data_IF_119600538321
#
_entry.id   IF_119600538321
#
_cell.length_a   1.000
_cell.length_b   1.000
_cell.length_c   1.000
_cell.angle_alpha   90.00
_cell.angle_beta   90.00
_cell.angle_gamma   90.00
#
_symmetry.space_group_name_H-M   'P 1'
#
loop_
_entity.id
_entity.type
_entity.pdbx_description
1 polymer ?
#
# COMPACT_ATOMS: atom_id res chain seq x y z
N UNK A 1 -25.96 32.53 -32.45
CA UNK A 1 -25.10 32.56 -31.61
C UNK A 1 -24.98 31.59 -30.29
N UNK A 2 -25.86 32.58 -29.45
CA UNK A 2 -26.45 31.73 -28.19
C UNK A 2 -27.06 29.99 -28.70
N UNK A 3 -27.52 29.58 -29.31
CA UNK A 3 -27.78 28.13 -29.31
C UNK A 3 -26.88 27.36 -29.66
N UNK A 4 -25.57 27.89 -30.69
CA UNK A 4 -24.16 26.81 -30.64
C UNK A 4 -23.17 27.36 -29.42
N UNK A 5 -23.50 28.00 -28.38
CA UNK A 5 -22.71 28.17 -27.16
C UNK A 5 -23.21 27.01 -26.13
N UNK A 6 -25.10 26.78 -25.92
CA UNK A 6 -25.52 26.25 -25.03
C UNK A 6 -24.86 24.77 -25.63
N UNK A 7 -25.12 24.43 -27.11
CA UNK A 7 -24.61 23.05 -27.77
C UNK A 7 -23.00 22.71 -26.98
N UNK A 8 -21.86 23.16 -27.25
CA UNK A 8 -20.98 23.76 -27.01
C UNK A 8 -20.35 23.31 -25.43
N UNK A 9 -21.56 24.17 -24.74
CA UNK A 9 -21.52 23.62 -23.40
C UNK A 9 -21.94 22.26 -23.03
N UNK A 10 -23.36 21.92 -23.52
CA UNK A 10 -23.40 20.39 -23.35
C UNK A 10 -22.36 19.50 -23.53
N UNK A 11 -21.84 19.46 -24.82
CA UNK A 11 -20.70 18.68 -25.57
C UNK A 11 -19.57 18.61 -24.27
N UNK A 12 -19.01 20.13 -23.73
CA UNK A 12 -17.75 19.85 -23.23
C UNK A 12 -17.94 19.08 -21.68
N UNK A 13 -19.20 19.15 -20.81
CA UNK A 13 -19.83 18.62 -20.14
C UNK A 13 -20.17 17.03 -19.89
N UNK A 14 -20.92 16.37 -21.51
CA UNK A 14 -20.51 15.01 -22.05
C UNK A 14 -19.39 14.25 -21.66
N UNK A 15 -18.55 15.39 -22.54
CA UNK A 15 -16.89 14.87 -22.52
C UNK A 15 -16.08 14.63 -21.45
N UNK A 16 -16.08 15.77 -20.70
CA UNK A 16 -15.59 15.56 -18.87
C UNK A 16 -16.39 14.30 -18.06
N UNK A 17 -17.86 14.27 -18.28
CA UNK A 17 -18.62 13.01 -17.91
C UNK A 17 -17.95 11.83 -18.08
N UNK A 18 -17.99 11.68 -19.52
CA UNK A 18 -17.21 10.53 -20.15
C UNK A 18 -15.85 9.90 -19.30
N UNK A 19 -14.98 11.13 -19.69
CA UNK A 19 -13.93 10.90 -18.82
C UNK A 19 -13.59 10.59 -17.67
N UNK A 20 -14.15 11.61 -16.63
CA UNK A 20 -13.74 11.10 -15.74
C UNK A 20 -14.67 9.69 -15.41
N UNK A 21 -15.88 8.98 -15.65
CA UNK A 21 -16.15 7.63 -15.68
C UNK A 21 -15.32 7.07 -16.42
N UNK A 22 -14.51 7.05 -17.18
CA UNK A 22 -13.66 6.32 -17.97
C UNK A 22 -12.41 6.14 -16.95
N UNK A 23 -12.13 7.05 -16.59
CA UNK A 23 -11.00 6.98 -15.37
C UNK A 23 -11.42 6.31 -13.97
N UNK A 24 -12.51 6.40 -13.26
CA UNK A 24 -13.41 5.79 -12.41
C UNK A 24 -12.97 4.39 -12.86
N UNK A 25 -13.28 3.60 -14.04
CA UNK A 25 -13.62 2.35 -14.41
C UNK A 25 -12.42 1.60 -14.99
N UNK A 26 -11.23 2.62 -15.31
CA UNK A 26 -9.88 2.17 -15.72
C UNK A 26 -8.88 2.16 -13.93
N UNK A 27 -9.42 2.98 -13.23
CA UNK A 27 -8.54 2.69 -11.78
C UNK A 27 -9.29 1.49 -11.11
N UNK A 28 -10.42 1.21 -11.44
CA UNK A 28 -11.17 -0.09 -10.27
C UNK A 28 -10.66 -1.35 -11.26
N UNK A 29 -10.83 -1.56 -12.58
CA UNK A 29 -9.83 -2.81 -13.42
C UNK A 29 -8.56 -2.89 -12.69
N UNK A 30 -7.59 -1.60 -12.59
CA UNK A 30 -6.16 -1.96 -11.95
C UNK A 30 -5.89 -2.13 -10.80
N UNK A 31 -6.90 -1.69 -9.99
CA UNK A 31 -6.94 -2.08 -8.76
C UNK A 31 -7.16 -3.59 -8.78
N UNK A 32 -8.60 -3.67 -8.92
CA UNK A 32 -9.15 -5.87 -9.56
C UNK A 32 -8.03 -6.50 -9.75
N UNK A 33 -6.78 -6.26 -10.60
CA UNK A 33 -6.00 -7.04 -11.14
C UNK A 33 -5.16 -7.03 -10.05
N UNK A 34 -4.75 -5.66 -9.31
CA UNK A 34 -3.88 -5.38 -8.22
C UNK A 34 -4.25 -6.45 -7.00
N UNK A 35 -5.57 -6.57 -6.93
CA UNK A 35 -6.07 -7.26 -5.87
C UNK A 35 -5.85 -9.18 -6.01
N UNK A 36 -6.21 -9.25 -7.47
CA UNK A 36 -6.40 -10.72 -8.15
C UNK A 36 -4.50 -11.17 -7.91
N UNK A 37 -4.01 -10.33 -7.97
CA UNK A 37 -2.35 -10.67 -8.07
C UNK A 37 -1.94 -11.01 -6.74
N UNK A 38 -2.45 -10.75 -5.60
CA UNK A 38 -1.86 -11.06 -4.37
C UNK A 38 -1.91 -12.18 -4.08
N UNK A 39 -1.01 -13.01 -3.95
CA UNK A 39 -1.00 -14.47 -3.41
C UNK A 39 -0.89 -14.17 -1.72
N UNK A 40 -2.06 -14.50 -0.86
CA UNK A 40 -2.51 -14.51 0.34
C UNK A 40 -1.64 -15.85 1.01
N UNK A 41 -1.76 -16.99 0.21
CA UNK A 41 -1.30 -18.28 0.68
C UNK A 41 0.59 -18.50 0.80
N UNK A 42 0.77 -17.09 0.19
CA UNK A 42 2.59 -16.69 0.23
C UNK A 42 3.17 -17.29 1.20
N UNK A 43 4.17 -18.13 1.70
CA UNK A 43 5.06 -18.59 2.76
C UNK A 43 6.35 -17.90 2.80
N UNK A 44 6.53 -17.08 3.06
CA UNK A 44 7.97 -16.26 3.10
C UNK A 44 9.07 -17.57 3.25
N UNK A 45 10.28 -17.55 2.54
CA UNK A 45 10.98 -17.99 2.68
C UNK A 45 11.78 -18.15 4.05
N UNK A 46 12.52 -19.09 4.78
CA UNK A 46 13.13 -18.69 5.67
C UNK A 46 14.72 -18.55 5.29
N UNK A 47 15.06 -17.58 6.19
CA UNK A 47 15.89 -17.33 5.66
C UNK A 47 17.24 -18.62 6.37
N UNK A 48 17.75 -18.95 5.10
CA UNK A 48 18.97 -20.00 5.31
C UNK A 48 19.90 -19.82 6.54
N UNK A 49 19.38 -20.95 7.85
CA UNK A 49 20.64 -20.95 9.26
C UNK A 49 21.78 -21.55 8.67
N UNK A 50 21.68 -22.86 7.77
CA UNK A 50 22.80 -23.49 7.18
C UNK A 50 23.76 -22.88 6.20
N UNK A 51 24.80 -23.67 6.80
CA UNK A 51 25.67 -23.39 4.61
C UNK A 51 25.41 -23.85 3.65
N UNK A 52 25.59 -23.63 2.72
CA UNK A 52 25.16 -24.53 1.34
C UNK A 52 26.47 -25.53 1.27
N UNK A 53 27.70 -25.22 1.65
CA UNK A 53 28.26 -26.31 1.65
C UNK A 53 29.08 -26.77 2.47
N UNK A 54 28.37 -27.10 3.65
CA UNK A 54 29.21 -27.29 5.27
C UNK A 54 30.13 -25.99 5.54
N UNK A 55 30.74 -25.02 4.70
CA UNK A 55 31.73 -23.92 5.30
C UNK A 55 30.47 -23.35 6.14
N UNK A 56 31.69 -22.84 7.15
CA UNK A 56 31.01 -21.24 7.94
C UNK A 56 30.46 -20.80 6.93
N UNK A 57 29.24 -19.52 6.81
CA UNK A 57 29.24 -18.68 6.97
C UNK A 57 29.97 -17.14 7.17
N UNK A 58 30.51 -16.18 5.88
CA UNK A 58 31.04 -15.17 6.32
C UNK A 58 30.19 -13.83 7.14
N UNK A 59 30.85 -13.31 7.56
CA UNK A 59 29.97 -12.12 8.20
C UNK A 59 29.10 -11.53 7.01
N UNK A 60 29.31 -11.54 5.76
CA UNK A 60 29.14 -10.55 4.83
C UNK A 60 28.01 -11.40 3.92
N UNK A 61 27.87 -12.66 4.25
CA UNK A 61 27.05 -13.49 3.32
C UNK A 61 25.68 -13.17 4.44
N UNK A 62 25.83 -13.34 5.72
CA UNK A 62 24.64 -13.08 6.89
C UNK A 62 24.25 -12.14 6.65
N UNK A 63 24.83 -10.89 6.32
CA UNK A 63 24.55 -9.65 6.15
C UNK A 63 23.59 -9.52 4.67
N UNK A 64 24.37 -9.71 3.58
CA UNK A 64 22.92 -9.89 2.17
C UNK A 64 22.28 -10.81 2.66
N UNK A 65 22.12 -11.68 2.94
CA UNK A 65 20.88 -12.66 3.37
C UNK A 65 20.06 -11.81 4.16
N UNK A 66 20.39 -11.58 4.86
CA UNK A 66 19.84 -10.46 6.01
C UNK A 66 18.97 -9.56 5.56
N UNK A 67 19.79 -8.68 4.68
CA UNK A 67 18.91 -7.42 3.69
C UNK A 67 17.88 -7.93 2.62
N UNK A 68 18.43 -9.09 1.67
CA UNK A 68 17.39 -9.87 0.94
C UNK A 68 16.25 -10.19 1.84
N UNK A 69 16.09 -10.94 3.03
CA UNK A 69 14.91 -11.10 3.60
C UNK A 69 13.99 -10.00 4.28
N UNK A 70 15.16 -8.87 4.52
CA UNK A 70 14.22 -7.54 4.92
C UNK A 70 13.41 -6.89 4.04
N UNK A 71 14.20 -7.27 2.53
CA UNK A 71 13.43 -6.41 1.65
C UNK A 71 12.71 -7.75 0.79
N UNK A 72 12.40 -8.77 0.91
CA UNK A 72 11.31 -9.45 0.78
C UNK A 72 10.15 -9.59 1.63
N UNK A 73 10.04 -9.42 2.93
CA UNK A 73 9.47 -8.96 3.99
C UNK A 73 8.51 -7.48 3.79
N UNK A 74 9.59 -6.66 3.76
CA UNK A 74 9.16 -5.26 3.56
C UNK A 74 8.75 -5.01 2.09
N UNK A 75 8.07 -5.70 0.92
CA UNK A 75 7.82 -5.87 -0.14
C UNK A 75 6.45 -6.44 -0.02
N UNK A 76 6.62 -7.76 0.73
CA UNK A 76 5.13 -8.23 0.96
C UNK A 76 4.19 -7.45 2.17
N UNK A 77 4.68 -6.22 2.99
CA UNK A 77 3.84 -6.08 3.70
C UNK A 77 3.59 -4.90 2.97
N UNK A 78 4.39 -4.13 1.78
CA UNK A 78 3.75 -3.13 1.31
C UNK A 78 2.59 -3.19 0.21
N UNK A 79 2.56 -4.18 -0.31
CA UNK A 79 1.37 -5.35 -0.80
C UNK A 79 0.33 -5.18 -0.26
N UNK A 80 0.27 -5.95 0.84
CA UNK A 80 -0.65 -6.14 1.59
C UNK A 80 -1.29 -4.97 2.56
N UNK A 81 -0.55 -3.96 2.45
CA UNK A 81 -0.77 -2.81 2.60
C UNK A 81 -1.80 -2.13 2.01
N UNK A 82 -1.38 -2.26 0.55
CA UNK A 82 -2.14 -1.24 -0.01
C UNK A 82 -2.98 -2.05 -0.74
N UNK A 83 -3.60 -3.30 -0.24
CA UNK A 83 -4.47 -4.33 -0.87
C UNK A 83 -5.49 -3.99 0.02
N UNK A 84 -5.28 -4.04 1.51
CA UNK A 84 -5.77 -3.04 2.62
C UNK A 84 -6.62 -1.72 2.52
N UNK A 85 -5.87 -0.81 1.87
CA UNK A 85 -6.39 0.29 1.60
C UNK A 85 -7.27 0.32 0.67
N UNK A 86 -6.98 -0.72 -0.51
CA UNK A 86 -8.23 -0.56 -1.76
C UNK A 86 -9.72 -0.99 -1.38
N UNK A 87 -9.36 -2.03 -0.02
CA UNK A 87 -10.44 -2.76 -0.19
C UNK A 87 -11.05 -2.07 1.05
N UNK A 88 -10.47 -1.21 1.95
CA UNK A 88 -10.90 0.02 3.12
C UNK A 88 -12.13 1.22 2.04
N UNK A 89 -11.23 1.30 1.05
CA UNK A 89 -11.69 2.55 0.49
C UNK A 89 -13.34 1.99 -0.47
N UNK A 90 -13.03 0.96 -1.25
CA UNK A 90 -14.11 0.55 -1.74
C UNK A 90 -15.68 -0.19 -0.36
N UNK A 91 -15.25 0.12 0.79
CA UNK A 91 -16.64 -0.36 2.19
C UNK A 91 -16.67 0.95 2.09
N UNK A 92 -16.62 2.20 1.64
CA UNK A 92 -16.23 3.43 2.16
C UNK A 92 -15.67 4.40 3.43
N UNK A 93 -15.13 3.30 3.88
CA UNK A 93 -14.06 3.38 5.07
C UNK A 93 -12.73 5.03 4.72
N UNK A 94 -13.25 5.61 4.96
CA UNK A 94 -12.62 6.91 5.49
C UNK A 94 -11.21 7.11 5.94
N UNK A 95 -11.47 6.30 6.91
CA UNK A 95 -9.82 6.95 8.31
C UNK A 95 -9.51 5.19 8.65
N UNK A 96 -8.31 4.80 9.22
CA UNK A 96 -7.44 3.79 9.60
C UNK A 96 -7.12 4.20 10.92
N UNK A 97 -6.81 3.23 11.87
CA UNK A 97 -6.18 3.51 13.01
C UNK A 97 -4.37 2.75 12.16
N UNK A 98 -3.70 3.72 12.62
CA UNK A 98 -1.97 3.01 12.41
C UNK A 98 -1.63 2.50 13.42
N UNK A 99 -1.49 1.38 12.87
CA UNK A 99 -0.70 -0.10 13.83
C UNK A 99 0.93 -0.56 13.76
N UNK A 100 1.76 -0.22 14.72
CA UNK A 100 3.10 -1.22 14.69
C UNK A 100 3.67 -0.74 15.77
N UNK A 101 4.10 -1.63 16.83
CA UNK A 101 5.32 -1.67 17.70
C UNK A 101 6.13 -2.30 16.89
N UNK A 102 7.59 -2.15 17.69
CA UNK A 102 9.06 -2.35 17.18
C UNK A 102 9.47 -2.01 15.81
N UNK A 103 8.97 -1.14 15.45
CA UNK A 103 9.49 -0.36 14.12
C UNK A 103 10.30 0.56 14.02
N UNK A 104 10.41 1.87 13.25
CA UNK A 104 11.52 2.28 12.93
C UNK A 104 10.84 3.83 13.42
N UNK A 105 11.94 4.67 14.50
CA UNK A 105 11.56 5.46 15.18
C UNK A 105 10.17 6.72 14.59
N UNK A 106 10.43 6.65 13.60
CA UNK A 106 9.22 7.66 12.41
C UNK A 106 7.99 6.85 12.64
N UNK A 107 8.26 5.48 12.75
CA UNK A 107 6.71 4.72 12.43
C UNK A 107 5.92 4.63 14.36
N UNK A 108 6.86 4.46 14.64
CA UNK A 108 6.46 4.11 16.62
C UNK A 108 5.58 5.00 16.78
N UNK A 109 6.08 6.58 16.71
CA UNK A 109 5.17 7.62 17.32
C UNK A 109 3.70 8.13 16.17
N UNK A 110 3.59 7.19 15.05
CA UNK A 110 2.28 7.01 14.47
C UNK A 110 1.14 5.92 15.46
N UNK A 111 1.81 5.27 15.66
CA UNK A 111 0.96 3.92 16.49
C UNK A 111 -0.19 4.64 17.22
N UNK A 112 -0.86 3.78 17.21
CA UNK A 112 -2.34 4.68 17.74
C UNK A 112 -3.42 5.75 17.22
N UNK A 113 -2.40 6.21 16.11
CA UNK A 113 -3.20 7.50 15.55
C UNK A 113 -4.07 7.45 14.29
N UNK A 114 -5.13 8.07 14.54
CA UNK A 114 -6.18 8.23 13.43
C UNK A 114 -5.34 9.14 11.92
N UNK A 115 -5.61 8.23 11.21
CA UNK A 115 -5.69 8.68 9.57
C UNK A 115 -6.69 8.83 8.54
N UNK A 116 -6.74 9.72 7.51
CA UNK A 116 -7.32 9.75 6.40
C UNK A 116 -6.78 8.63 5.58
N UNK A 117 -7.38 7.85 4.31
CA UNK A 117 -7.03 7.22 3.15
C UNK A 117 -6.61 8.28 2.53
N UNK A 118 -7.12 9.93 2.34
CA UNK A 118 -7.33 11.19 1.63
C UNK A 118 -5.77 11.62 1.66
N UNK A 119 -5.33 11.46 3.34
CA UNK A 119 -4.52 12.28 3.67
C UNK A 119 -3.53 11.48 4.53
N UNK A 120 -2.35 10.94 4.22
CA UNK A 120 -1.40 9.99 5.34
C UNK A 120 -0.61 11.43 5.68
N UNK A 121 -0.07 11.14 6.78
CA UNK A 121 1.05 11.47 7.40
C UNK A 121 2.26 11.91 6.87
N UNK A 122 3.29 12.26 6.66
CA UNK A 122 4.92 12.63 6.44
C UNK A 122 5.05 11.45 6.09
N UNK A 123 4.93 10.30 7.00
CA UNK A 123 5.60 9.11 6.86
C UNK A 123 4.64 8.19 5.59
N UNK A 124 3.98 8.90 5.04
CA UNK A 124 3.37 7.84 4.28
C UNK A 124 2.18 6.87 5.00
N UNK A 125 1.66 6.22 3.86
CA UNK A 125 1.02 4.90 4.94
C UNK A 125 1.17 3.61 5.37
N UNK A 126 0.83 3.09 6.46
CA UNK A 126 1.34 1.60 6.99
C UNK A 126 1.91 1.15 6.08
N UNK A 127 2.80 0.13 6.00
CA UNK A 127 3.71 -0.79 4.95
C UNK A 127 4.17 0.00 3.63
N UNK A 128 4.50 1.33 3.82
CA UNK A 128 5.19 2.15 2.64
C UNK A 128 6.46 2.01 3.05
N UNK A 129 7.00 2.64 3.77
CA UNK A 129 8.33 2.67 4.45
C UNK A 129 8.96 3.66 4.21
N UNK A 130 8.29 4.91 3.59
CA UNK A 130 8.92 6.14 3.22
C UNK A 130 9.99 6.96 4.02
N UNK A 131 9.85 6.64 5.44
CA UNK A 131 11.12 7.65 6.23
C UNK A 131 11.78 5.98 7.10
N UNK A 132 11.47 4.91 6.54
CA UNK A 132 11.96 3.56 7.65
C UNK A 132 13.54 3.94 6.88
N UNK A 133 14.28 3.55 7.43
CA UNK A 133 16.09 3.67 7.53
C UNK A 133 16.36 2.26 6.15
N UNK A 134 15.58 1.35 6.19
CA UNK A 134 15.67 0.66 4.99
C UNK A 134 14.36 0.63 4.11
N UNK A 135 13.92 1.66 3.81
CA UNK A 135 12.93 1.53 3.18
C UNK A 135 11.16 0.87 3.51
N UNK A 136 11.48 -0.18 4.31
CA UNK A 136 10.72 -0.91 4.76
C UNK A 136 9.33 -0.95 6.16
N UNK A 137 8.69 -0.89 6.56
CA UNK A 137 7.65 -1.17 7.37
C UNK A 137 6.71 -2.36 7.55
N UNK A 138 6.43 -2.93 8.26
CA UNK A 138 5.54 -4.00 9.38
C UNK A 138 4.28 -3.33 9.75
N UNK A 139 4.20 -2.31 9.47
CA UNK A 139 3.25 -1.62 10.40
C UNK A 139 2.28 -1.09 9.25
N UNK A 140 0.66 -1.61 9.53
CA UNK A 140 -0.66 -1.78 9.01
C UNK A 140 -1.44 -0.90 9.63
N UNK A 141 -2.14 -1.07 9.04
CA UNK A 141 -3.66 0.04 8.65
C UNK A 141 -5.11 -0.83 9.50
N UNK A 142 -5.16 -0.51 10.74
CA UNK A 142 -6.48 -0.94 11.28
C UNK A 142 -7.95 -0.10 10.95
N UNK A 143 -8.30 -0.52 10.19
CA UNK A 143 -9.59 -0.25 9.07
C UNK A 143 -10.96 0.32 9.94
N UNK A 144 -11.20 1.47 10.00
CA UNK A 144 -12.75 2.05 10.31
C UNK A 144 -13.52 1.88 9.78
N UNK A 145 -14.42 0.68 9.65
CA UNK A 145 -15.34 0.48 8.85
C UNK A 145 -16.68 1.51 8.98
N UNK A 146 -17.00 1.97 8.38
CA UNK A 146 -18.53 3.06 8.27
C UNK A 146 -19.54 1.84 8.97
N UNK A 147 -20.75 2.61 9.76
CA UNK A 147 -21.87 1.92 9.76
C UNK A 147 -22.92 1.72 8.40
N UNK A 148 -23.95 0.80 8.24
CA UNK A 148 -24.73 0.09 6.73
C UNK A 148 -24.99 1.30 6.65
#
# INVERSE_FOLDING_TARGET
MEFFAVIIFFLAIAVIARWSNYKKLKKRKDEDKFLQSIDYSYRRPEVKSKPKNGRRRSKEEMLADGNAYQKLIGEDFRKTAKATQIQAERVGSKRYIWRGSDCCPSCDKQNGKTYAWSKPPKTGHPGEGKLCPNGYCRCWAEVIIPDP
#
